data_IF_214915911547
#
_entry.id   IF_214915911547
#
_cell.length_a   1.000
_cell.length_b   1.000
_cell.length_c   1.000
_cell.angle_alpha   90.00
_cell.angle_beta   90.00
_cell.angle_gamma   90.00
#
_symmetry.space_group_name_H-M   'P 1'
#
loop_
_entity.id
_entity.type
_entity.pdbx_description
1 polymer ?
#
# COMPACT_ATOMS: atom_id res chain seq x y z
N UNK A 1 27.19 -5.23 51.95
CA UNK A 1 26.83 -6.35 51.31
C UNK A 1 25.68 -5.52 50.67
N UNK A 2 26.02 -4.99 49.26
CA UNK A 2 25.31 -4.33 48.66
C UNK A 2 24.86 -5.26 46.99
N UNK A 3 23.37 -5.53 47.25
CA UNK A 3 22.85 -6.33 46.02
C UNK A 3 22.54 -5.25 44.78
N UNK A 4 23.30 -5.49 43.63
CA UNK A 4 23.33 -5.29 42.44
C UNK A 4 21.57 -5.82 42.08
N UNK A 5 21.17 -4.86 41.60
CA UNK A 5 19.63 -5.03 40.73
C UNK A 5 20.39 -5.49 39.29
N UNK A 6 19.65 -6.47 38.81
CA UNK A 6 20.43 -6.20 37.50
C UNK A 6 19.35 -5.02 36.43
N UNK A 7 19.79 -4.51 36.08
CA UNK A 7 18.95 -3.31 34.76
C UNK A 7 18.45 -4.41 33.91
N UNK A 8 17.32 -4.55 34.20
CA UNK A 8 16.87 -5.03 32.54
C UNK A 8 16.76 -4.12 31.61
N UNK A 9 17.79 -4.43 30.55
CA UNK A 9 17.90 -4.29 29.04
C UNK A 9 16.69 -4.26 28.39
N UNK A 10 15.75 -3.19 28.65
CA UNK A 10 14.89 -2.56 27.85
C UNK A 10 15.16 -2.47 26.38
N UNK A 11 15.74 -3.92 25.55
CA UNK A 11 15.72 -4.10 23.74
C UNK A 11 14.53 -3.45 23.34
N UNK A 12 14.71 -2.23 22.19
CA UNK A 12 13.36 -2.27 21.23
C UNK A 12 13.28 -3.32 20.79
N UNK A 13 11.70 -4.24 21.14
CA UNK A 13 11.62 -5.42 20.41
C UNK A 13 10.25 -5.68 21.02
N UNK A 14 8.92 -4.59 21.42
CA UNK A 14 7.53 -4.45 21.05
C UNK A 14 6.65 -3.81 20.27
N UNK A 15 7.01 -2.92 19.19
CA UNK A 15 6.14 -2.56 18.61
C UNK A 15 6.15 -2.48 16.94
N UNK A 16 6.57 -4.24 16.84
CA UNK A 16 6.42 -3.74 15.03
C UNK A 16 4.85 -4.30 14.11
N UNK A 17 4.04 -4.80 14.95
CA UNK A 17 3.02 -5.27 14.63
C UNK A 17 1.50 -4.35 14.80
N UNK A 18 1.50 -2.91 14.95
CA UNK A 18 -0.03 -2.44 15.10
C UNK A 18 0.38 -1.09 14.27
N UNK A 19 0.36 -1.26 12.56
CA UNK A 19 -0.03 -0.50 11.93
C UNK A 19 -1.01 -0.04 11.24
N UNK A 20 -1.98 0.56 11.96
CA UNK A 20 -3.82 0.81 11.80
C UNK A 20 -3.89 2.18 11.14
N UNK A 21 -3.79 1.79 9.67
CA UNK A 21 -4.02 3.21 8.75
C UNK A 21 -5.61 3.44 7.96
N UNK A 22 -6.05 4.54 8.24
CA UNK A 22 -7.57 4.70 7.77
C UNK A 22 -7.07 5.10 6.27
N UNK A 23 -7.15 4.37 4.98
CA UNK A 23 -6.35 4.32 3.87
C UNK A 23 -7.95 5.69 3.40
N UNK A 24 -8.92 5.61 3.59
CA UNK A 24 -10.06 6.97 3.58
C UNK A 24 -8.93 8.29 3.65
N UNK A 25 -8.48 8.10 5.17
CA UNK A 25 -7.76 9.56 5.24
C UNK A 25 -6.37 9.89 4.56
N UNK A 26 -6.10 9.44 3.96
CA UNK A 26 -4.68 9.18 3.51
C UNK A 26 -4.10 9.98 2.10
N UNK A 27 -5.23 10.52 1.29
CA UNK A 27 -5.44 10.65 0.17
C UNK A 27 -6.30 11.86 -0.07
N UNK A 28 -6.93 12.10 0.79
CA UNK A 28 -8.14 13.23 1.23
C UNK A 28 -8.51 14.16 0.00
N UNK A 29 -7.66 14.19 -1.21
CA UNK A 29 -7.18 15.48 -1.99
C UNK A 29 -7.57 14.92 -3.48
N UNK A 30 -7.52 13.53 -3.55
CA UNK A 30 -7.64 12.27 -4.32
C UNK A 30 -8.55 12.30 -4.83
N UNK A 31 -9.64 12.93 -5.55
CA UNK A 31 -11.00 12.60 -6.40
C UNK A 31 -10.76 12.46 -7.52
N UNK A 32 -9.80 12.93 -8.37
CA UNK A 32 -9.46 12.37 -9.70
C UNK A 32 -10.31 14.07 -10.58
N UNK A 33 -9.81 14.92 -9.71
CA UNK A 33 -9.94 16.48 -10.45
C UNK A 33 -9.38 17.17 -11.70
N UNK A 34 -8.07 16.44 -11.56
CA UNK A 34 -7.17 17.18 -12.24
C UNK A 34 -6.28 18.36 -11.30
N UNK A 35 -6.53 19.03 -10.21
CA UNK A 35 -6.13 19.58 -9.51
C UNK A 35 -3.98 19.44 -9.14
N UNK A 36 -3.65 20.39 -8.75
CA UNK A 36 -2.36 20.49 -8.06
C UNK A 36 -1.84 19.75 -6.97
N UNK A 37 -3.13 19.40 -6.35
CA UNK A 37 -2.73 19.02 -4.95
C UNK A 37 -3.05 17.58 -5.51
N UNK A 38 -3.69 17.19 -5.86
CA UNK A 38 -3.98 15.33 -6.42
C UNK A 38 -3.10 15.16 -6.73
N UNK A 39 -2.27 15.95 -7.66
CA UNK A 39 -1.15 15.62 -8.61
C UNK A 39 0.10 15.20 -7.70
N UNK A 40 0.81 15.59 -6.26
CA UNK A 40 1.15 15.67 -5.47
C UNK A 40 0.70 14.47 -4.28
N UNK A 41 -0.69 14.01 -4.10
CA UNK A 41 -1.43 13.01 -3.58
C UNK A 41 -0.88 11.34 -4.56
N UNK A 42 -1.12 11.78 -5.76
CA UNK A 42 -1.27 10.73 -6.84
C UNK A 42 -0.07 10.29 -6.90
N UNK A 43 1.57 11.23 -6.75
CA UNK A 43 3.11 10.86 -7.05
C UNK A 43 3.25 10.35 -5.37
N UNK A 44 2.48 10.72 -4.39
CA UNK A 44 2.68 9.69 -3.49
C UNK A 44 2.71 8.33 -3.14
N UNK A 45 0.84 8.25 -3.50
CA UNK A 45 1.04 7.14 -3.97
C UNK A 45 1.62 5.97 -4.79
N UNK A 46 1.59 6.68 -5.81
CA UNK A 46 2.71 5.63 -7.02
C UNK A 46 4.30 5.29 -5.93
N UNK A 47 4.79 6.01 -5.05
CA UNK A 47 5.27 5.58 -4.24
C UNK A 47 5.66 4.68 -3.29
N UNK A 48 3.96 4.59 -2.71
CA UNK A 48 3.28 3.86 -1.52
C UNK A 48 3.04 2.74 -2.74
N UNK A 49 2.71 2.08 -3.78
CA UNK A 49 2.30 1.37 -4.91
C UNK A 49 3.69 0.50 -5.20
N UNK A 50 5.10 1.45 -5.40
CA UNK A 50 6.05 0.96 -5.80
C UNK A 50 6.56 0.22 -4.74
N UNK A 51 6.65 0.44 -3.36
CA UNK A 51 7.24 -0.15 -2.42
C UNK A 51 6.12 -1.66 -2.11
N UNK A 52 5.33 -1.34 -2.23
CA UNK A 52 4.35 -2.68 -2.11
C UNK A 52 4.74 -3.73 -3.22
N UNK A 53 5.01 -3.21 -4.37
CA UNK A 53 5.36 -4.16 -5.44
C UNK A 53 7.06 -4.50 -5.13
N UNK A 54 8.21 -3.40 -4.75
CA UNK A 54 9.32 -4.00 -4.15
C UNK A 54 9.06 -5.01 -3.12
N UNK A 55 8.12 -4.80 -1.75
CA UNK A 55 8.35 -5.48 -0.92
C UNK A 55 7.68 -7.21 -1.48
N UNK A 56 6.61 -7.15 -2.01
CA UNK A 56 6.37 -8.64 -2.55
C UNK A 56 7.24 -9.57 -3.66
N UNK A 57 7.99 -8.26 -4.39
CA UNK A 57 9.04 -9.43 -4.87
C UNK A 57 10.08 -10.12 -4.20
N UNK A 58 10.29 -9.61 -2.65
CA UNK A 58 11.83 -10.21 -2.32
C UNK A 58 11.10 -11.16 -1.38
N UNK A 59 11.74 -12.37 -2.20
CA UNK A 59 10.34 -13.68 -1.74
C UNK A 59 11.88 -14.90 -0.83
N UNK A 60 13.19 -14.65 -1.18
CA UNK A 60 13.65 -15.40 -0.56
C UNK A 60 13.81 -15.71 0.92
N UNK A 61 13.50 -14.98 1.51
CA UNK A 61 13.78 -14.79 3.16
C UNK A 61 12.00 -14.70 3.76
N UNK A 62 11.29 -14.89 3.34
CA UNK A 62 9.83 -15.20 4.01
C UNK A 62 9.89 -16.12 5.11
N UNK A 63 9.59 -14.61 6.41
CA UNK A 63 9.06 -15.59 7.51
C UNK A 63 7.56 -15.13 7.56
N UNK A 64 7.09 -16.26 8.19
CA UNK A 64 5.74 -16.68 8.10
C UNK A 64 5.65 -16.85 9.84
N UNK A 65 4.11 -16.74 10.57
CA UNK A 65 3.49 -16.35 9.87
C UNK A 65 3.10 -14.61 9.43
N UNK A 66 3.96 -13.86 9.50
CA UNK A 66 4.09 -12.79 9.72
C UNK A 66 3.99 -11.79 7.87
N UNK A 67 4.51 -13.03 7.12
CA UNK A 67 4.30 -12.51 5.90
C UNK A 67 2.80 -12.63 5.03
N UNK A 68 2.00 -13.69 5.64
CA UNK A 68 0.80 -13.63 5.36
C UNK A 68 -0.51 -12.43 5.55
N UNK A 69 0.38 -11.92 7.30
CA UNK A 69 -0.68 -10.63 7.44
C UNK A 69 -0.37 -9.45 6.52
N UNK A 70 0.73 -9.57 5.99
CA UNK A 70 1.68 -8.61 5.24
C UNK A 70 0.53 -8.92 3.60
N UNK A 71 0.79 -10.00 3.32
CA UNK A 71 -0.40 -10.12 1.68
C UNK A 71 -1.86 -9.73 2.25
N UNK A 72 -2.24 -9.73 3.50
CA UNK A 72 -4.07 -9.72 3.64
C UNK A 72 -3.50 -8.30 3.68
N UNK A 73 -2.99 -7.31 4.04
CA UNK A 73 -2.69 -6.15 3.76
C UNK A 73 -2.70 -5.39 2.63
N UNK A 74 -1.82 -6.34 1.59
CA UNK A 74 -1.53 -5.57 0.58
C UNK A 74 -3.15 -6.08 -0.45
N UNK A 75 -4.03 -6.81 0.11
CA UNK A 75 -5.16 -7.25 -0.67
C UNK A 75 -6.23 -6.26 0.17
N UNK A 76 -6.05 -5.54 1.20
CA UNK A 76 -7.10 -4.51 1.66
C UNK A 76 -6.74 -3.45 0.48
N UNK A 77 -5.32 -3.20 0.68
CA UNK A 77 -4.81 -2.31 -0.52
C UNK A 77 -5.03 -1.96 -1.90
N UNK A 78 -5.29 -3.43 -2.27
CA UNK A 78 -5.44 -3.49 -3.96
C UNK A 78 -7.54 -3.59 -3.61
N UNK A 79 -8.13 -3.95 -2.82
CA UNK A 79 -9.45 -3.49 -2.49
C UNK A 79 -10.12 -2.32 -2.57
N UNK A 80 -9.17 -1.88 -1.39
CA UNK A 80 -9.47 -0.13 -1.30
C UNK A 80 -9.00 0.87 -2.58
N UNK A 81 -8.48 0.37 -3.46
CA UNK A 81 -7.83 1.35 -4.49
C UNK A 81 -8.99 1.36 -5.94
N UNK A 82 -9.15 -0.18 -5.86
CA UNK A 82 -9.84 -0.59 -7.12
C UNK A 82 -11.93 0.27 -6.30
N UNK A 83 -12.04 -0.52 -5.17
CA UNK A 83 -13.55 0.49 -4.90
C UNK A 83 -13.25 1.50 -5.13
N UNK A 84 -12.23 2.60 -4.59
CA UNK A 84 -11.89 3.81 -5.10
C UNK A 84 -12.07 4.59 -6.41
N UNK A 85 -11.62 3.89 -7.15
CA UNK A 85 -11.21 3.98 -9.00
C UNK A 85 -12.40 3.92 -9.39
N UNK A 86 -13.69 2.80 -9.03
CA UNK A 86 -14.86 2.29 -9.16
C UNK A 86 -15.71 3.72 -9.38
N UNK A 87 -15.69 4.47 -8.74
CA UNK A 87 -16.62 5.49 -7.79
C UNK A 87 -17.17 4.86 -6.86
N UNK A 88 -17.13 3.31 -5.95
CA UNK A 88 -18.00 2.83 -5.50
C UNK A 88 -17.70 3.66 -3.64
N UNK A 89 -19.15 3.48 -2.97
CA UNK A 89 -19.02 4.25 -1.56
C UNK A 89 -18.25 3.23 -0.89
N UNK A 90 -16.66 3.99 -0.46
CA UNK A 90 -15.42 3.55 0.73
C UNK A 90 -16.67 3.50 2.13
N UNK A 91 -16.88 2.26 2.36
CA UNK A 91 -17.37 1.91 3.65
C UNK A 91 -16.33 3.20 4.67
N UNK A 92 -16.85 3.42 5.64
CA UNK A 92 -16.02 3.72 6.94
C UNK A 92 -15.00 3.33 7.21
N UNK A 93 -14.83 2.19 7.25
CA UNK A 93 -13.43 1.09 7.75
C UNK A 93 -13.08 0.42 6.58
N UNK A 94 -11.89 0.71 5.92
CA UNK A 94 -10.44 0.33 4.98
C UNK A 94 -9.78 0.77 6.17
N UNK A 95 -9.72 -0.24 7.10
CA UNK A 95 -8.72 -0.35 7.86
C UNK A 95 -7.38 -1.16 7.49
N UNK A 96 -6.12 -0.31 7.02
CA UNK A 96 -4.75 -1.41 7.00
C UNK A 96 -4.63 -2.35 8.94
N UNK A 97 -4.99 -3.33 8.69
CA UNK A 97 -5.17 -4.04 9.71
C UNK A 97 -4.73 -5.12 10.22
N UNK A 98 -3.22 -5.44 10.54
CA UNK A 98 -2.42 -6.29 11.10
C UNK A 98 -3.64 -7.03 12.17
N UNK A 99 -4.43 -6.26 12.69
CA UNK A 99 -5.02 -6.66 13.59
C UNK A 99 -6.66 -7.37 13.99
N UNK A 100 -6.86 -8.32 12.88
CA UNK A 100 -7.96 -9.23 12.79
C UNK A 100 -8.11 -10.54 12.06
N UNK A 101 -7.19 -10.91 11.56
CA UNK A 101 -6.76 -12.47 11.21
C UNK A 101 -5.69 -13.09 11.75
N UNK A 102 -5.59 -12.34 13.34
CA UNK A 102 -4.75 -13.43 14.16
C UNK A 102 -5.35 -14.93 14.73
N UNK A 103 -6.42 -15.31 14.64
CA UNK A 103 -6.25 -16.60 14.95
C UNK A 103 -5.71 -17.94 14.47
N UNK A 104 -5.87 -17.89 13.20
CA UNK A 104 -5.50 -18.55 12.20
C UNK A 104 -4.16 -18.93 11.68
N UNK A 105 -3.60 -17.39 11.58
CA UNK A 105 -2.05 -17.39 10.78
C UNK A 105 -1.21 -17.38 12.28
N UNK A 106 -1.18 -17.10 13.82
CA UNK A 106 -0.95 -16.86 14.41
C UNK A 106 -0.57 -18.56 15.06
N UNK A 107 -1.54 -19.62 14.69
CA UNK A 107 -1.41 -21.49 14.95
C UNK A 107 -0.58 -21.86 13.92
N UNK A 108 -0.06 -21.17 13.49
CA UNK A 108 1.02 -21.48 11.98
C UNK A 108 2.16 -22.26 12.21
N UNK A 109 3.25 -22.77 12.35
CA UNK A 109 4.66 -23.32 12.76
C UNK A 109 5.44 -22.10 12.20
N UNK A 110 5.99 -21.29 12.80
CA UNK A 110 7.12 -20.48 12.10
C UNK A 110 8.17 -21.02 11.37
N UNK A 111 7.86 -20.38 9.81
CA UNK A 111 8.97 -21.22 8.80
C UNK A 111 10.08 -19.94 8.21
N UNK A 112 10.86 -20.41 7.72
CA UNK A 112 11.39 -19.27 7.18
C UNK A 112 12.04 -19.62 5.66
N UNK A 113 11.61 -19.27 4.84
CA UNK A 113 11.86 -19.93 3.04
C UNK A 113 10.81 -19.64 2.11
N UNK A 114 10.87 -19.65 0.79
CA UNK A 114 10.20 -19.43 -0.38
C UNK A 114 8.45 -19.52 0.11
N UNK A 115 7.63 -18.81 -0.69
CA UNK A 115 6.71 -19.12 -0.25
C UNK A 115 6.05 -20.50 -0.99
N UNK A 116 5.01 -21.04 -1.03
CA UNK A 116 4.29 -22.38 -1.68
C UNK A 116 3.77 -21.46 -2.66
N UNK A 117 3.59 -22.43 -3.59
CA UNK A 117 3.26 -22.28 -5.02
C UNK A 117 1.93 -21.39 -5.26
N UNK A 118 0.79 -21.70 -4.58
CA UNK A 118 -0.40 -20.93 -4.51
C UNK A 118 0.02 -19.23 -3.88
N UNK A 119 0.79 -19.40 -3.01
CA UNK A 119 0.92 -18.22 -2.09
C UNK A 119 2.03 -17.18 -3.39
N UNK A 120 2.78 -17.92 -4.25
CA UNK A 120 3.14 -17.20 -5.04
C UNK A 120 3.04 -16.55 -6.13
N UNK A 121 1.41 -17.38 -6.70
CA UNK A 121 0.62 -17.35 -7.73
C UNK A 121 -0.02 -15.96 -7.40
N UNK A 122 -0.82 -16.06 -5.84
CA UNK A 122 -1.29 -15.30 -5.62
C UNK A 122 -0.72 -13.61 -5.51
N UNK A 123 0.74 -13.65 -4.60
CA UNK A 123 1.74 -12.77 -5.25
C UNK A 123 2.15 -12.02 -6.05
N UNK A 124 2.08 -12.59 -7.52
CA UNK A 124 2.11 -12.84 -9.06
C UNK A 124 1.09 -11.35 -9.11
N UNK A 125 -0.35 -12.22 -8.61
CA UNK A 125 -1.47 -11.29 -9.31
C UNK A 125 -2.00 -9.91 -8.77
N UNK A 126 -0.93 -9.69 -7.26
CA UNK A 126 -1.02 -9.16 -6.15
C UNK A 126 -0.11 -7.69 -7.30
N UNK A 127 1.09 -8.29 -7.81
CA UNK A 127 1.83 -7.27 -8.33
C UNK A 127 1.24 -6.81 -9.52
N UNK A 128 0.58 -7.27 -10.20
CA UNK A 128 -0.20 -7.12 -11.58
C UNK A 128 -1.27 -5.88 -11.08
N UNK A 129 -2.17 -6.24 -10.27
CA UNK A 129 -3.54 -5.69 -9.53
C UNK A 129 -2.55 -4.40 -9.00
N UNK A 130 -1.57 -3.77 -8.36
CA UNK A 130 -1.02 -2.70 -8.16
C UNK A 130 -0.75 -1.95 -9.31
N UNK A 131 -0.32 -2.52 -10.27
CA UNK A 131 0.34 -2.16 -11.69
C UNK A 131 -0.77 -1.12 -12.46
N UNK A 132 -1.90 -2.05 -12.20
CA UNK A 132 -3.07 -1.80 -13.41
C UNK A 132 -3.39 -0.74 -12.12
N UNK A 133 -3.62 -0.74 -10.79
CA UNK A 133 -4.13 0.49 -10.02
C UNK A 133 -3.58 1.91 -10.44
N UNK A 134 -2.08 1.65 -10.65
CA UNK A 134 -1.82 2.97 -11.28
C UNK A 134 -1.54 3.49 -12.33
N UNK A 135 -1.93 2.41 -13.38
CA UNK A 135 -2.16 2.87 -14.46
C UNK A 135 -3.42 3.30 -15.23
N UNK A 136 -4.56 2.73 -14.29
CA UNK A 136 -5.79 3.54 -14.57
C UNK A 136 -5.44 4.85 -13.59
N UNK A 137 -5.50 4.99 -12.73
CA UNK A 137 -5.23 6.16 -11.24
C UNK A 137 -5.06 7.69 -12.52
N UNK A 138 -3.77 6.96 -13.06
CA UNK A 138 -2.71 7.99 -14.18
C UNK A 138 -3.20 8.34 -15.50
N UNK A 139 -4.55 8.01 -15.93
CA UNK A 139 -4.87 7.71 -16.86
C UNK A 139 -6.21 9.18 -16.39
N UNK A 140 -6.86 8.28 -15.68
CA UNK A 140 -8.29 9.23 -15.12
C UNK A 140 -7.59 10.18 -14.47
N UNK A 141 -6.41 10.41 -13.78
CA UNK A 141 -6.31 11.99 -13.64
C UNK A 141 -5.62 12.97 -14.76
N UNK A 142 -4.97 12.72 -15.63
CA UNK A 142 -5.07 13.02 -16.85
C UNK A 142 -6.28 13.70 -18.02
N UNK A 143 -7.16 12.48 -18.02
CA UNK A 143 -8.44 13.16 -18.35
C UNK A 143 -9.10 14.04 -18.00
N UNK A 144 -8.96 14.10 -16.67
CA UNK A 144 -9.52 15.26 -15.32
C UNK A 144 -8.92 16.55 -15.71
N UNK A 145 -7.26 16.59 -15.58
CA UNK A 145 -6.53 17.78 -16.34
C UNK A 145 -6.92 18.29 -17.71
N UNK A 146 -6.75 17.24 -18.61
CA UNK A 146 -7.84 17.82 -19.76
C UNK A 146 -8.62 18.48 -19.91
N UNK A 147 -9.88 18.04 -18.82
CA UNK A 147 -11.22 18.69 -18.63
C UNK A 147 -10.81 19.77 -18.21
N UNK A 148 -10.47 20.26 -16.89
CA UNK A 148 -9.95 21.47 -16.05
C UNK A 148 -9.58 22.48 -16.18
N UNK A 149 -8.36 22.37 -17.40
CA UNK A 149 -6.98 23.35 -17.31
C UNK A 149 -7.44 23.98 -18.60
N UNK A 150 -6.78 25.00 -18.59
CA UNK A 150 -7.57 25.78 -20.14
C UNK A 150 -5.91 25.50 -20.90
N UNK A 151 -4.98 25.80 -20.52
CA UNK A 151 -3.98 26.08 -21.63
C UNK A 151 -2.95 24.49 -21.76
N UNK A 152 -2.14 24.35 -22.49
CA UNK A 152 -1.62 23.38 -22.85
C UNK A 152 -0.12 23.12 -21.54
N UNK A 153 0.39 24.48 -21.03
CA UNK A 153 1.39 24.74 -20.17
C UNK A 153 1.25 24.15 -18.87
N UNK A 154 -0.28 24.35 -18.48
CA UNK A 154 -0.41 24.06 -17.16
C UNK A 154 -1.38 22.23 -16.77
N UNK A 155 -1.45 21.85 -18.62
CA UNK A 155 -1.80 20.03 -18.38
C UNK A 155 -0.47 19.12 -18.12
N UNK A 156 1.16 20.35 -19.22
CA UNK A 156 2.21 19.66 -18.71
C UNK A 156 2.67 19.58 -17.20
N UNK A 157 2.32 20.85 -16.68
CA UNK A 157 3.05 21.39 -15.51
C UNK A 157 1.84 20.19 -14.71
N UNK A 158 1.01 19.55 -14.52
CA UNK A 158 -0.15 19.16 -13.63
C UNK A 158 0.16 18.01 -13.85
N UNK A 159 0.63 17.01 -15.20
CA UNK A 159 0.89 15.52 -15.62
C UNK A 159 2.47 15.47 -15.21
N UNK A 160 3.33 16.74 -14.57
CA UNK A 160 5.14 16.44 -14.80
C UNK A 160 4.93 15.24 -13.06
N UNK A 161 6.15 14.29 -13.60
CA UNK A 161 6.05 12.94 -13.29
C UNK A 161 5.36 11.84 -13.01
N UNK A 162 3.92 12.23 -13.30
CA UNK A 162 2.83 11.12 -13.38
C UNK A 162 3.30 10.38 -14.63
N UNK A 163 3.79 10.96 -15.78
CA UNK A 163 4.01 10.03 -17.00
C UNK A 163 5.46 10.65 -17.23
N UNK A 164 6.54 9.71 -16.36
CA UNK A 164 7.64 9.86 -17.24
C UNK A 164 7.92 9.79 -18.36
N UNK A 165 7.90 10.87 -19.17
CA UNK A 165 8.27 10.71 -20.52
C UNK A 165 10.05 11.09 -20.60
N UNK A 166 10.49 9.68 -20.14
CA UNK A 166 11.95 9.31 -20.92
C UNK A 166 11.85 8.33 -21.94
#
# INVERSE_FOLDING_TARGET
MDKQKPMSAQGPNRDRHKFVYNLNNQYPNLKMKGSKEERDELLALKGELDRWVLWLRTLDYWRFPGKFQEIDATNSLIKYWTDKIDGRKLKDKYEFGVTKNNRKSNSEPSRIGPPDRETFENVVRMIEQLRTIWSVVKIKYAEAVANSSQSMDERILRCDGIFNFH
#
